data_IF_958431916110
#
_entry.id   IF_958431916110
#
_cell.length_a   1.000
_cell.length_b   1.000
_cell.length_c   1.000
_cell.angle_alpha   90.00
_cell.angle_beta   90.00
_cell.angle_gamma   90.00
#
_symmetry.space_group_name_H-M   'P 1'
#
loop_
_entity.id
_entity.type
_entity.pdbx_description
1 polymer ?
#
# COMPACT_ATOMS: atom_id res chain seq x y z
N UNK A 1 -11.95 -37.28 20.44
CA UNK A 1 -10.76 -37.52 19.70
C UNK A 1 -9.41 -36.76 20.06
N UNK A 2 -8.72 -37.04 21.05
CA UNK A 2 -7.71 -36.62 21.82
C UNK A 2 -6.71 -37.26 21.25
N UNK A 3 -5.79 -36.87 20.29
CA UNK A 3 -4.27 -37.39 19.91
C UNK A 3 -3.56 -36.17 19.48
N UNK A 4 -3.50 -34.93 20.44
CA UNK A 4 -2.30 -33.94 20.48
C UNK A 4 -0.83 -34.50 19.88
N UNK A 5 -0.34 -34.47 18.31
CA UNK A 5 0.63 -34.46 17.83
C UNK A 5 1.77 -33.17 18.08
N UNK A 6 3.03 -33.14 18.70
CA UNK A 6 3.52 -32.54 18.90
C UNK A 6 4.71 -31.75 18.24
N UNK A 7 4.34 -31.09 17.01
CA UNK A 7 4.97 -30.51 15.97
C UNK A 7 4.10 -28.96 15.60
N UNK A 8 3.40 -28.89 15.87
CA UNK A 8 2.45 -27.66 15.00
C UNK A 8 2.86 -26.83 15.55
N UNK A 9 3.94 -26.01 16.45
CA UNK A 9 3.90 -24.74 16.76
C UNK A 9 5.71 -24.59 17.20
N UNK A 10 6.67 -24.44 15.79
CA UNK A 10 7.39 -23.55 16.49
C UNK A 10 7.02 -22.01 15.65
N UNK A 11 6.54 -21.36 17.28
CA UNK A 11 7.01 -19.99 17.06
C UNK A 11 8.26 -19.89 16.08
N UNK A 12 7.87 -19.29 14.94
CA UNK A 12 9.14 -18.82 13.79
C UNK A 12 9.89 -17.87 14.58
N UNK A 13 10.81 -17.93 14.68
CA UNK A 13 12.07 -17.29 16.08
C UNK A 13 12.10 -16.04 15.55
N UNK A 14 11.59 -15.77 14.40
CA UNK A 14 11.50 -14.15 13.50
C UNK A 14 10.55 -13.38 13.83
N UNK A 15 9.57 -13.86 14.31
CA UNK A 15 8.22 -13.16 14.68
C UNK A 15 8.16 -13.21 16.39
N UNK A 16 9.03 -13.71 17.31
CA UNK A 16 9.26 -13.95 18.62
C UNK A 16 10.12 -12.45 18.93
N UNK A 17 10.63 -12.04 17.95
CA UNK A 17 10.94 -10.22 18.59
C UNK A 17 10.04 -9.57 18.50
N UNK A 18 8.86 -9.35 17.88
CA UNK A 18 8.09 -8.52 17.57
C UNK A 18 6.31 -8.93 18.53
N UNK A 19 6.63 -10.36 18.75
CA UNK A 19 5.64 -10.74 19.79
C UNK A 19 6.12 -9.97 21.11
N UNK A 20 7.35 -9.61 21.28
CA UNK A 20 7.98 -9.70 22.69
C UNK A 20 7.67 -8.14 22.69
N UNK A 21 7.40 -7.22 21.57
CA UNK A 21 7.09 -5.83 21.70
C UNK A 21 6.19 -5.36 21.86
N UNK A 22 4.71 -6.32 21.22
CA UNK A 22 3.51 -6.08 21.18
C UNK A 22 3.36 -6.72 22.52
N UNK A 23 3.37 -8.03 23.27
CA UNK A 23 3.64 -8.23 24.55
C UNK A 23 3.54 -7.05 25.58
N UNK A 24 4.70 -6.57 25.16
CA UNK A 24 4.82 -5.18 26.14
C UNK A 24 3.56 -4.07 26.40
N UNK A 25 3.32 -3.82 24.66
CA UNK A 25 2.20 -3.05 25.03
C UNK A 25 0.62 -4.16 25.02
N UNK A 26 0.43 -5.11 25.03
CA UNK A 26 -0.73 -5.84 25.74
C UNK A 26 -0.77 -6.14 27.51
N UNK A 27 0.27 -6.13 28.07
CA UNK A 27 0.91 -6.05 29.06
C UNK A 27 0.39 -4.92 29.55
N UNK A 28 0.34 -3.82 29.18
CA UNK A 28 -0.15 -2.30 29.95
C UNK A 28 -1.29 -2.13 29.57
N UNK A 29 -2.34 -2.91 29.26
CA UNK A 29 -3.59 -3.13 28.78
C UNK A 29 -3.97 -3.68 29.48
N UNK A 30 -3.26 -4.66 29.91
CA UNK A 30 -3.73 -6.11 31.00
C UNK A 30 -4.24 -5.62 32.82
N UNK A 31 -3.23 -4.97 33.16
CA UNK A 31 -3.55 -4.23 34.64
C UNK A 31 -4.71 -4.05 34.93
N UNK A 32 -5.51 -3.13 34.28
CA UNK A 32 -6.46 -2.30 34.45
C UNK A 32 -7.99 -3.29 34.61
N UNK A 33 -8.11 -4.50 34.54
CA UNK A 33 -9.30 -5.52 34.95
C UNK A 33 -9.70 -5.15 36.06
N UNK A 34 -9.68 -4.10 37.52
CA UNK A 34 -10.52 -4.27 38.13
C UNK A 34 -10.69 -3.33 39.13
N UNK A 35 -11.65 -2.43 39.41
CA UNK A 35 -12.09 -1.60 40.15
C UNK A 35 -12.68 -0.32 39.47
N UNK A 36 -14.46 -0.30 40.16
CA UNK A 36 -15.15 0.85 40.34
C UNK A 36 -14.95 2.12 39.98
N UNK A 37 -16.06 2.60 38.44
CA UNK A 37 -16.92 3.43 39.01
C UNK A 37 -16.65 4.46 40.32
N UNK A 38 -16.79 5.74 39.76
CA UNK A 38 -17.51 7.17 40.11
C UNK A 38 -16.89 8.46 38.87
N UNK A 39 -18.64 8.68 38.26
CA UNK A 39 -18.86 10.13 37.79
C UNK A 39 -18.03 10.82 37.97
N UNK A 40 -17.40 11.45 36.66
CA UNK A 40 -17.24 12.96 36.74
C UNK A 40 -17.45 13.63 35.00
N UNK A 41 -18.24 14.40 34.52
CA UNK A 41 -18.20 14.91 33.64
C UNK A 41 -17.46 14.24 32.27
N UNK A 42 -17.67 13.73 31.22
CA UNK A 42 -17.27 13.58 29.91
C UNK A 42 -17.50 15.01 29.32
N UNK A 43 -16.16 16.11 29.63
CA UNK A 43 -16.30 17.24 28.56
C UNK A 43 -16.00 16.06 27.26
N UNK A 44 -16.48 16.29 26.18
CA UNK A 44 -16.14 15.96 24.90
C UNK A 44 -15.28 16.85 24.73
N UNK A 45 -14.14 16.80 24.95
CA UNK A 45 -13.14 17.66 23.80
C UNK A 45 -13.32 16.86 22.65
N UNK A 46 -14.02 17.96 22.11
CA UNK A 46 -13.94 17.43 20.46
C UNK A 46 -12.06 17.91 20.38
N UNK A 47 -11.62 16.48 19.67
CA UNK A 47 -10.25 16.56 19.69
C UNK A 47 -10.30 16.87 18.21
N UNK A 48 -10.12 18.32 17.97
CA UNK A 48 -10.36 18.54 16.33
C UNK A 48 -9.12 17.96 15.84
N UNK A 49 -9.22 17.06 14.22
CA UNK A 49 -8.66 16.40 13.74
C UNK A 49 -7.85 17.69 12.51
N UNK A 50 -6.35 17.88 12.69
CA UNK A 50 -5.77 18.71 12.02
C UNK A 50 -6.02 18.95 10.18
N UNK A 51 -6.95 18.11 9.98
CA UNK A 51 -7.21 18.46 8.18
C UNK A 51 -9.22 19.40 8.86
N UNK A 52 -9.36 19.55 9.77
CA UNK A 52 -10.96 20.04 9.05
C UNK A 52 -11.19 20.62 8.34
N UNK A 53 -10.52 21.54 7.65
CA UNK A 53 -11.23 22.31 6.09
C UNK A 53 -10.24 21.50 4.99
N UNK A 54 -10.11 19.94 5.08
CA UNK A 54 -9.83 19.26 3.45
C UNK A 54 -11.28 18.58 3.11
N UNK A 55 -11.61 18.99 2.37
CA UNK A 55 -12.59 18.82 1.45
C UNK A 55 -12.41 17.99 0.08
N UNK A 56 -12.06 17.46 -0.30
CA UNK A 56 -11.91 16.90 -1.62
C UNK A 56 -13.32 17.28 -3.14
N UNK A 57 -14.10 17.62 -2.43
CA UNK A 57 -14.79 18.12 -3.46
C UNK A 57 -14.98 19.92 -3.65
N UNK A 58 -14.76 20.00 -2.55
CA UNK A 58 -14.59 21.34 -2.21
C UNK A 58 -13.56 22.06 -1.64
N UNK A 59 -12.76 22.22 -2.74
CA UNK A 59 -10.63 22.64 -2.06
C UNK A 59 -11.23 24.01 -2.50
N UNK A 60 -10.78 25.11 -0.98
CA UNK A 60 -10.75 26.12 -1.62
C UNK A 60 -9.69 27.18 -2.76
N UNK A 61 -10.31 27.40 -3.53
CA UNK A 61 -9.84 28.07 -4.92
C UNK A 61 -8.69 29.28 -4.52
N UNK A 62 -8.63 29.79 -3.80
CA UNK A 62 -7.35 31.06 -3.09
C UNK A 62 -6.31 30.20 -2.83
N UNK A 63 -6.38 28.58 -2.42
CA UNK A 63 -5.53 27.92 -1.77
C UNK A 63 -4.71 27.30 -2.65
N UNK A 64 -5.27 27.19 -4.17
CA UNK A 64 -4.46 26.42 -5.04
C UNK A 64 -3.23 26.93 -5.32
N UNK A 65 -2.51 26.06 -5.16
CA UNK A 65 -1.19 26.44 -5.57
C UNK A 65 -0.22 24.78 -5.71
N UNK A 66 1.27 25.16 -6.34
CA UNK A 66 2.17 24.01 -6.94
C UNK A 66 2.42 23.34 -5.06
N UNK A 67 2.38 22.30 -5.32
CA UNK A 67 2.67 21.64 -3.57
C UNK A 67 3.98 22.20 -3.30
N UNK A 68 5.12 22.09 -4.10
CA UNK A 68 6.37 22.27 -4.32
C UNK A 68 6.56 24.14 -3.51
N UNK A 69 5.49 24.84 -4.17
CA UNK A 69 5.62 26.11 -3.92
C UNK A 69 5.16 26.26 -2.45
N UNK A 70 4.06 25.45 -1.83
CA UNK A 70 3.60 25.91 -0.61
C UNK A 70 4.56 25.03 0.52
N UNK A 71 5.02 24.07 0.31
CA UNK A 71 6.23 23.40 1.00
C UNK A 71 7.41 24.38 1.33
N UNK A 72 7.90 24.40 0.23
CA UNK A 72 9.08 25.63 0.11
C UNK A 72 9.27 26.92 0.94
N UNK A 73 7.59 27.33 1.13
CA UNK A 73 7.13 28.84 1.92
C UNK A 73 7.37 28.62 3.42
N UNK A 74 6.60 27.21 3.73
CA UNK A 74 6.84 26.41 4.84
C UNK A 74 8.18 26.15 5.53
N UNK A 75 9.12 26.07 4.31
CA UNK A 75 10.73 25.88 4.85
C UNK A 75 11.29 27.29 5.12
N UNK A 76 11.16 28.66 4.35
CA UNK A 76 11.20 29.22 4.24
C UNK A 76 10.99 30.13 5.83
N UNK A 77 9.45 30.01 6.05
CA UNK A 77 9.30 30.63 7.20
C UNK A 77 9.74 29.66 8.43
N UNK A 78 10.31 28.82 8.54
CA UNK A 78 10.82 27.67 9.66
C UNK A 78 12.09 28.16 9.70
N UNK A 79 12.67 28.16 8.55
CA UNK A 79 14.39 29.17 8.27
C UNK A 79 14.19 30.24 9.02
N UNK A 80 13.07 31.54 8.91
CA UNK A 80 13.30 32.36 9.60
C UNK A 80 12.48 32.53 10.75
N UNK A 81 12.52 31.47 11.46
CA UNK A 81 11.41 31.39 13.01
C UNK A 81 10.40 31.64 13.12
N UNK A 82 9.47 31.49 12.03
CA UNK A 82 8.48 32.52 11.75
C UNK A 82 6.89 31.00 12.26
N UNK A 83 7.35 30.72 13.24
CA UNK A 83 6.73 29.20 13.28
C UNK A 83 5.03 29.19 12.88
N UNK A 84 4.26 30.36 13.05
CA UNK A 84 2.97 30.46 12.54
C UNK A 84 2.69 30.01 10.91
N UNK A 85 3.30 31.00 10.92
CA UNK A 85 3.42 30.77 9.11
C UNK A 85 3.86 29.53 8.53
N UNK A 86 5.26 29.35 8.99
CA UNK A 86 5.58 27.71 9.20
C UNK A 86 4.45 26.32 8.75
N UNK A 87 3.88 26.53 9.94
CA UNK A 87 2.77 25.65 10.34
C UNK A 87 1.63 25.81 9.03
N UNK A 88 1.03 26.87 9.00
CA UNK A 88 0.00 27.30 7.85
C UNK A 88 0.43 26.44 6.52
N UNK A 89 1.83 26.75 6.17
CA UNK A 89 1.96 26.44 4.78
C UNK A 89 2.48 25.00 4.54
N UNK A 90 3.02 24.49 5.65
CA UNK A 90 3.59 22.77 5.48
C UNK A 90 1.39 22.20 5.74
N UNK A 91 1.02 22.62 6.72
CA UNK A 91 -0.16 22.35 6.67
C UNK A 91 -1.01 22.24 5.15
N UNK A 92 -0.87 23.47 4.64
CA UNK A 92 -1.21 23.80 2.89
C UNK A 92 -0.73 22.49 2.54
N UNK A 93 0.61 22.57 2.29
CA UNK A 93 1.24 21.26 1.02
C UNK A 93 0.70 20.13 1.61
N UNK A 94 0.34 19.42 2.63
CA UNK A 94 -0.02 18.43 3.06
C UNK A 94 -1.53 18.03 2.01
N UNK A 95 -2.40 19.11 2.54
CA UNK A 95 -3.54 19.10 2.17
C UNK A 95 -3.56 18.95 0.52
N UNK A 96 -3.02 19.98 -0.08
CA UNK A 96 -2.64 20.19 -1.74
C UNK A 96 -1.98 18.72 -1.83
N UNK A 97 -1.59 18.09 -1.38
CA UNK A 97 -0.47 16.58 -1.82
C UNK A 97 -1.53 15.63 -1.76
N UNK A 98 -2.41 15.68 -0.76
CA UNK A 98 -3.84 14.93 -0.45
C UNK A 98 -4.64 15.00 -1.82
N UNK A 99 -4.95 16.37 -1.70
CA UNK A 99 -5.73 16.67 -3.02
C UNK A 99 -5.43 16.26 -4.64
N UNK A 100 -3.79 15.99 -4.83
CA UNK A 100 -3.42 15.26 -6.19
C UNK A 100 -3.31 14.03 -5.79
N UNK A 101 -3.30 13.31 -4.89
CA UNK A 101 -3.43 11.91 -4.84
C UNK A 101 -5.07 11.67 -4.78
N UNK A 102 -5.87 12.14 -4.27
CA UNK A 102 -7.27 11.62 -4.32
C UNK A 102 -7.67 12.31 -5.72
N UNK A 103 -7.51 13.92 -6.73
CA UNK A 103 -7.66 13.83 -7.56
C UNK A 103 -7.02 12.49 -9.08
N UNK A 104 -6.23 12.25 -8.75
CA UNK A 104 -5.50 10.87 -9.46
C UNK A 104 -5.91 9.94 -9.57
N UNK A 105 -6.38 9.50 -8.33
CA UNK A 105 -7.28 8.17 -8.15
C UNK A 105 -8.54 8.10 -8.64
N UNK A 106 -9.26 9.17 -7.96
CA UNK A 106 -10.61 9.52 -8.73
C UNK A 106 -10.48 9.25 -10.24
N UNK A 107 -9.62 9.77 -10.69
CA UNK A 107 -9.52 9.72 -12.46
C UNK A 107 -9.47 8.10 -12.71
N UNK A 108 -8.19 7.78 -12.87
CA UNK A 108 -8.19 6.18 -12.38
C UNK A 108 -9.44 4.80 -12.17
N UNK A 109 -9.51 4.92 -11.21
CA UNK A 109 -11.20 3.97 -10.95
C UNK A 109 -12.03 4.45 -12.02
N UNK A 110 -12.28 5.43 -12.39
CA UNK A 110 -13.67 5.75 -13.13
C UNK A 110 -13.54 5.08 -14.66
N UNK A 111 -11.75 5.36 -15.07
CA UNK A 111 -11.66 5.05 -16.56
C UNK A 111 -11.59 3.89 -16.63
N UNK A 112 -11.10 3.37 -15.15
CA UNK A 112 -10.94 1.93 -15.36
C UNK A 112 -12.29 1.03 -15.67
N UNK A 113 -13.36 1.68 -14.38
CA UNK A 113 -14.52 0.81 -14.64
C UNK A 113 -15.84 1.41 -15.86
N UNK A 114 -15.40 2.63 -16.51
CA UNK A 114 -15.66 2.58 -17.73
C UNK A 114 -15.45 2.12 -18.81
N UNK A 115 -13.93 1.48 -18.78
CA UNK A 115 -13.38 0.60 -19.68
C UNK A 115 -14.23 -0.76 -19.94
N UNK A 116 -14.90 -1.47 -18.31
CA UNK A 116 -15.42 -2.67 -18.38
C UNK A 116 -16.93 -2.63 -19.39
N UNK A 117 -17.30 -1.67 -19.49
CA UNK A 117 -18.58 -0.88 -20.35
C UNK A 117 -18.79 -0.58 -21.49
N UNK A 118 -17.45 -0.54 -21.64
CA UNK A 118 -17.48 -0.16 -23.21
C UNK A 118 -17.52 -1.61 -24.44
N UNK A 119 -18.54 -1.18 -25.08
CA UNK A 119 -18.89 -2.65 -26.45
C UNK A 119 -17.62 -2.51 -27.43
N UNK A 120 -16.72 -3.78 -27.10
CA UNK A 120 -15.60 -3.59 -28.73
C UNK A 120 -16.13 -3.27 -29.35
N UNK A 121 -15.22 -2.53 -30.63
CA UNK A 121 -15.67 -2.19 -31.80
C UNK A 121 -15.30 -4.00 -32.62
N UNK A 122 -16.21 -4.45 -33.37
CA UNK A 122 -16.01 -5.97 -33.85
C UNK A 122 -15.54 -5.37 -35.17
N UNK A 123 -14.34 -4.69 -35.53
CA UNK A 123 -13.59 -4.83 -36.62
C UNK A 123 -11.88 -5.07 -35.47
N UNK A 124 -12.21 -4.96 -34.53
CA UNK A 124 -11.21 -5.09 -33.38
C UNK A 124 -10.67 -6.60 -33.22
N UNK A 125 -11.96 -7.34 -33.60
CA UNK A 125 -11.34 -8.99 -33.18
C UNK A 125 -10.67 -9.67 -33.85
N UNK A 126 -10.03 -8.78 -35.29
CA UNK A 126 -9.14 -9.29 -36.27
C UNK A 126 -7.44 -9.87 -36.22
N UNK A 127 -7.18 -9.07 -35.18
CA UNK A 127 -5.81 -8.82 -34.01
C UNK A 127 -6.14 -8.71 -32.91
N UNK A 128 -5.04 -9.54 -31.94
CA UNK A 128 -5.23 -9.24 -30.74
C UNK A 128 -4.68 -7.81 -30.12
N UNK A 129 -3.41 -7.43 -30.89
CA UNK A 129 -2.89 -6.36 -31.15
C UNK A 129 -3.82 -5.00 -31.00
N UNK A 130 -4.60 -5.21 -31.87
CA UNK A 130 -5.94 -4.34 -32.52
C UNK A 130 -6.46 -3.69 -30.93
N UNK A 131 -6.84 -5.30 -30.43
CA UNK A 131 -7.72 -4.84 -29.03
C UNK A 131 -7.09 -3.73 -28.53
N UNK A 132 -5.59 -4.26 -27.84
CA UNK A 132 -4.45 -4.14 -26.98
C UNK A 132 -4.72 -2.23 -27.17
N UNK A 133 -4.54 -1.84 -28.31
CA UNK A 133 -4.19 -0.30 -28.80
C UNK A 133 -5.26 0.56 -28.49
N UNK A 134 -6.57 -0.31 -29.27
CA UNK A 134 -8.11 0.87 -28.48
C UNK A 134 -8.14 0.44 -27.37
N UNK A 135 -7.73 -0.16 -26.35
CA UNK A 135 -7.94 -0.12 -24.77
C UNK A 135 -6.93 0.95 -24.29
N UNK A 136 -5.78 0.88 -24.61
CA UNK A 136 -5.11 1.93 -24.11
C UNK A 136 -5.43 3.30 -24.80
N UNK A 137 -5.81 3.27 -25.76
CA UNK A 137 -5.81 4.86 -26.46
C UNK A 137 -7.70 5.47 -25.32
N UNK A 138 -8.25 4.55 -25.54
CA UNK A 138 -10.34 5.05 -24.68
C UNK A 138 -9.01 4.87 -23.20
N UNK A 139 -8.61 4.21 -22.40
CA UNK A 139 -8.13 4.87 -21.49
C UNK A 139 -7.73 6.02 -21.34
N UNK A 140 -6.64 6.14 -22.14
CA UNK A 140 -5.59 7.71 -22.29
C UNK A 140 -6.39 9.08 -22.85
N UNK A 141 -7.69 8.71 -23.44
CA UNK A 141 -8.70 9.62 -23.82
C UNK A 141 -9.62 10.00 -22.57
N UNK A 142 -10.23 8.91 -21.62
CA UNK A 142 -10.79 9.37 -20.37
C UNK A 142 -10.30 9.58 -19.28
N UNK A 143 -8.80 9.65 -19.01
CA UNK A 143 -7.75 9.98 -18.56
C UNK A 143 -7.19 11.39 -18.33
N UNK A 144 -7.33 11.55 -19.52
CA UNK A 144 -7.12 13.09 -20.49
C UNK A 144 -8.34 13.80 -19.88
N UNK A 145 -9.45 13.83 -20.34
CA UNK A 145 -10.82 14.19 -20.13
C UNK A 145 -11.00 14.18 -18.66
N UNK A 146 -10.87 13.27 -17.55
CA UNK A 146 -10.94 13.86 -16.08
C UNK A 146 -10.50 14.41 -15.98
N UNK A 147 -9.03 14.45 -16.08
CA UNK A 147 -7.84 15.69 -14.93
C UNK A 147 -8.37 16.80 -15.65
N UNK A 148 -9.25 17.48 -16.47
CA UNK A 148 -9.60 18.57 -16.59
C UNK A 148 -10.22 19.10 -15.83
N UNK A 149 -11.58 18.09 -15.18
CA UNK A 149 -11.54 18.44 -14.17
C UNK A 149 -11.78 18.97 -13.16
N UNK A 150 -9.93 18.66 -12.43
CA UNK A 150 -9.39 18.53 -11.08
C UNK A 150 -8.07 19.74 -11.64
N UNK A 151 -8.24 20.89 -10.78
CA UNK A 151 -7.90 22.11 -10.93
C UNK A 151 -5.83 21.65 -10.44
N UNK A 152 -6.09 21.03 -9.14
CA UNK A 152 -4.80 19.87 -8.70
C UNK A 152 -3.92 19.64 -9.84
N UNK A 153 -4.50 18.68 -11.09
CA UNK A 153 -4.00 18.38 -11.65
C UNK A 153 -3.71 19.06 -13.02
N UNK A 154 -3.70 20.52 -13.12
CA UNK A 154 -3.35 21.18 -14.00
C UNK A 154 -2.02 21.71 -13.53
N UNK A 155 -2.03 21.70 -11.93
CA UNK A 155 -0.60 22.60 -11.76
C UNK A 155 0.29 21.57 -11.93
N UNK A 156 1.66 22.49 -11.83
CA UNK A 156 3.12 21.58 -12.05
C UNK A 156 3.07 20.02 -10.93
N UNK A 157 3.57 18.76 -11.56
CA UNK A 157 3.75 17.73 -10.46
C UNK A 157 5.01 18.25 -10.15
N UNK A 158 4.99 17.65 -8.85
CA UNK A 158 5.93 18.12 -7.64
C UNK A 158 7.42 17.32 -8.23
N UNK A 159 8.45 17.91 -8.17
CA UNK A 159 10.06 17.12 -8.73
C UNK A 159 9.62 15.61 -7.98
N UNK A 160 10.63 14.83 -7.95
CA UNK A 160 11.05 13.74 -7.21
C UNK A 160 11.32 13.24 -5.67
N UNK A 161 12.03 14.71 -5.79
CA UNK A 161 12.59 14.79 -4.43
C UNK A 161 11.96 15.36 -3.28
N UNK A 162 10.55 15.80 -3.53
CA UNK A 162 9.39 16.38 -2.79
C UNK A 162 8.43 15.31 -2.43
N UNK A 163 8.09 14.75 -3.57
CA UNK A 163 7.73 13.09 -3.51
C UNK A 163 7.82 12.64 -2.30
N UNK A 164 9.35 12.28 -2.50
CA UNK A 164 10.05 11.68 -1.61
C UNK A 164 9.77 11.96 0.06
N UNK A 165 9.89 13.27 -0.16
CA UNK A 165 9.70 13.87 1.21
C UNK A 165 8.23 13.51 1.94
N UNK A 166 7.51 13.86 1.15
CA UNK A 166 5.69 13.34 1.63
C UNK A 166 5.92 12.00 1.64
N UNK A 167 6.48 11.07 1.23
CA UNK A 167 6.40 9.68 1.32
C UNK A 167 6.65 9.22 2.70
N UNK A 168 8.14 9.99 3.20
CA UNK A 168 8.63 9.78 4.16
C UNK A 168 7.90 10.61 5.60
N UNK A 169 7.06 11.26 5.25
CA UNK A 169 6.74 12.41 6.48
C UNK A 169 6.96 13.19 6.83
N UNK A 170 8.41 13.55 5.74
CA UNK A 170 8.91 14.92 6.34
C UNK A 170 8.66 16.50 6.91
N UNK A 171 7.01 16.37 6.16
CA UNK A 171 6.43 17.59 6.97
C UNK A 171 6.23 17.80 8.44
N UNK A 172 5.73 16.28 8.95
CA UNK A 172 6.03 16.29 9.98
C UNK A 172 6.31 16.77 10.88
N UNK A 173 8.00 16.28 10.73
CA UNK A 173 9.32 16.76 11.26
C UNK A 173 9.62 18.66 11.82
N UNK A 174 9.12 19.07 10.58
CA UNK A 174 8.90 20.55 10.49
C UNK A 174 7.86 21.11 11.95
N UNK A 175 7.15 20.43 10.91
CA UNK A 175 5.59 20.77 12.30
C UNK A 175 5.61 20.35 13.64
N UNK A 176 6.52 19.23 14.06
CA UNK A 176 6.87 19.27 15.37
C UNK A 176 7.38 20.05 15.81
N UNK A 177 9.09 20.20 15.42
CA UNK A 177 9.88 21.29 16.28
C UNK A 177 8.84 22.95 15.59
N UNK A 178 7.86 22.99 14.80
CA UNK A 178 7.38 24.49 15.36
C UNK A 178 6.23 24.41 15.89
N UNK A 179 5.46 23.40 16.53
CA UNK A 179 5.13 22.80 17.61
C UNK A 179 4.78 23.41 18.84
N UNK A 180 6.78 22.68 18.86
CA UNK A 180 6.96 23.30 20.52
C UNK A 180 7.80 24.31 20.69
N UNK A 181 7.95 25.34 19.28
CA UNK A 181 8.03 26.62 19.72
C UNK A 181 7.12 27.38 20.28
N UNK A 182 5.62 26.60 19.81
CA UNK A 182 4.64 27.38 19.85
C UNK A 182 3.90 27.05 21.00
N UNK A 183 4.39 26.37 22.28
CA UNK A 183 4.03 25.56 23.29
C UNK A 183 2.64 24.66 22.98
N UNK A 184 2.74 24.21 21.87
CA UNK A 184 1.60 23.08 21.83
C UNK A 184 2.02 21.64 21.46
N UNK A 185 2.08 21.41 23.19
CA UNK A 185 2.87 19.51 23.03
C UNK A 185 1.64 18.65 22.47
N UNK A 186 0.84 19.35 22.35
CA UNK A 186 -0.09 17.94 21.88
C UNK A 186 -0.41 17.67 20.31
N UNK A 187 -0.18 19.23 19.35
CA UNK A 187 0.29 18.86 17.98
C UNK A 187 1.88 18.53 17.94
N UNK A 188 2.37 19.12 18.62
CA UNK A 188 4.13 18.33 18.65
C UNK A 188 4.25 17.31 18.60
N UNK A 189 3.37 16.02 19.90
CA UNK A 189 3.31 14.74 19.96
C UNK A 189 2.56 14.50 19.10
N UNK A 190 1.55 14.45 18.07
CA UNK A 190 1.22 13.76 17.12
C UNK A 190 1.70 14.04 15.81
N UNK A 191 2.29 15.46 15.28
CA UNK A 191 3.45 15.44 14.35
C UNK A 191 4.56 14.46 14.50
N UNK A 192 5.22 14.19 15.56
CA UNK A 192 6.02 13.29 15.89
C UNK A 192 6.01 11.74 16.05
N UNK A 193 4.70 11.65 16.02
CA UNK A 193 4.28 10.52 16.24
C UNK A 193 3.92 10.24 14.60
N UNK A 194 3.43 10.93 13.77
CA UNK A 194 3.13 10.63 12.65
C UNK A 194 4.31 10.37 11.98
N UNK A 195 5.39 11.29 11.72
CA UNK A 195 7.02 10.88 11.55
C UNK A 195 7.31 9.59 11.44
N UNK A 196 7.39 9.44 13.07
CA UNK A 196 8.26 8.08 13.36
C UNK A 196 7.58 6.96 13.00
N UNK A 197 5.78 6.97 12.02
CA UNK A 197 6.03 6.06 11.63
C UNK A 197 5.85 5.32 9.94
N UNK A 198 7.05 6.23 9.91
CA UNK A 198 7.99 6.27 8.80
C UNK A 198 9.67 6.28 8.88
N UNK A 199 9.84 6.63 10.17
CA UNK A 199 11.50 6.77 10.30
C UNK A 199 11.66 6.22 11.96
N UNK A 200 11.18 5.20 11.98
CA UNK A 200 11.10 4.92 13.35
C UNK A 200 12.84 4.83 13.95
N UNK A 201 13.55 4.94 12.97
CA UNK A 201 15.27 4.49 13.66
C UNK A 201 15.71 6.41 13.41
N UNK A 202 15.09 7.35 13.52
CA UNK A 202 15.39 9.05 13.34
C UNK A 202 15.88 8.89 15.28
N UNK A 203 17.03 9.17 15.39
CA UNK A 203 17.65 8.89 17.02
C UNK A 203 16.75 10.49 17.69
N UNK A 204 16.49 11.57 16.90
CA UNK A 204 16.69 12.58 17.97
C UNK A 204 15.11 12.84 18.24
N UNK A 205 14.20 12.34 16.89
CA UNK A 205 12.52 12.10 17.26
C UNK A 205 12.53 10.96 18.23
N UNK A 206 12.78 9.90 18.22
CA UNK A 206 12.74 9.14 19.67
C UNK A 206 13.28 9.49 20.42
N UNK A 207 14.22 10.46 20.39
CA UNK A 207 15.05 10.83 22.29
C UNK A 207 13.78 11.98 22.72
N UNK A 208 13.26 12.68 21.97
CA UNK A 208 12.76 13.60 22.23
C UNK A 208 10.72 13.03 23.04
N UNK A 209 10.68 11.48 22.01
CA UNK A 209 9.19 10.98 22.27
C UNK A 209 9.67 9.94 23.95
N UNK A 210 10.75 9.62 23.75
CA UNK A 210 11.20 8.84 25.05
C UNK A 210 11.32 9.69 26.26
N UNK A 211 11.55 10.88 25.83
CA UNK A 211 11.67 12.23 26.83
C UNK A 211 10.20 12.14 27.74
N UNK A 212 9.34 12.53 26.51
CA UNK A 212 8.01 12.63 26.84
C UNK A 212 6.76 11.55 27.55
N UNK A 213 7.30 10.23 26.94
CA UNK A 213 7.10 8.92 27.94
C UNK A 213 7.36 9.28 29.32
N UNK A 214 8.51 9.89 29.60
CA UNK A 214 8.79 9.31 30.85
C UNK A 214 8.22 10.53 31.81
N UNK A 215 7.55 11.60 31.27
CA UNK A 215 7.05 12.95 32.22
C UNK A 215 5.36 12.80 31.89
N UNK A 216 4.97 12.21 31.32
CA UNK A 216 3.36 12.25 30.92
C UNK A 216 3.01 10.60 30.31
N UNK A 217 1.68 10.22 30.42
CA UNK A 217 0.82 9.55 30.10
C UNK A 217 0.33 9.93 28.74
N UNK A 218 0.61 8.85 27.82
CA UNK A 218 0.61 9.66 26.25
C UNK A 218 -0.65 8.95 25.92
N UNK A 219 -1.22 8.26 26.22
CA UNK A 219 -2.48 7.57 25.98
C UNK A 219 -3.35 8.42 25.34
N UNK A 220 -3.69 7.86 24.08
CA UNK A 220 -4.80 9.10 23.90
C UNK A 220 -4.25 10.17 23.05
N UNK A 221 -2.83 10.52 22.78
CA UNK A 221 -2.43 11.63 21.92
C UNK A 221 -1.42 11.57 21.12
N UNK A 222 -1.19 10.30 21.15
CA UNK A 222 -0.83 9.55 19.90
C UNK A 222 -1.78 9.20 18.74
N UNK A 223 -1.89 10.52 17.57
CA UNK A 223 -2.42 10.22 16.61
C UNK A 223 -1.79 10.21 16.03
N UNK A 224 -1.89 9.35 14.76
CA UNK A 224 -1.62 9.16 12.71
C UNK A 224 -2.44 10.00 12.20
N UNK A 225 -2.17 11.26 11.96
CA UNK A 225 -2.16 11.62 11.05
C UNK A 225 -2.48 11.49 9.94
N UNK A 226 -1.62 10.12 9.14
CA UNK A 226 -1.77 9.90 7.95
C UNK A 226 -2.21 8.22 8.42
N UNK A 227 -2.83 7.51 8.95
CA UNK A 227 -3.01 6.28 9.60
C UNK A 227 -3.84 5.98 8.37
N UNK A 228 -3.61 4.44 7.85
CA UNK A 228 -4.21 3.76 7.21
C UNK A 228 -5.48 2.92 7.65
N UNK A 229 -6.75 2.87 6.80
CA UNK A 229 -7.52 1.81 7.10
C UNK A 229 -6.78 0.67 7.49
N UNK A 230 -6.31 -0.22 6.50
CA UNK A 230 -5.76 -1.11 6.98
C UNK A 230 -4.98 -1.62 7.93
N UNK A 231 -4.14 -0.59 8.48
CA UNK A 231 -3.16 -0.32 9.78
C UNK A 231 -3.85 -0.53 11.10
N UNK A 232 -5.34 0.03 11.07
CA UNK A 232 -6.37 0.08 12.32
C UNK A 232 -7.17 -1.73 12.26
N UNK A 233 -7.37 -2.31 11.06
CA UNK A 233 -7.84 -3.60 11.00
C UNK A 233 -6.78 -4.33 11.50
N UNK A 234 -5.70 -4.53 10.69
CA UNK A 234 -4.62 -5.20 11.25
C UNK A 234 -4.64 -4.91 12.85
N UNK A 235 -3.95 -4.23 13.50
CA UNK A 235 -3.68 -3.68 14.91
C UNK A 235 -4.73 -4.82 15.73
N UNK A 236 -6.01 -4.15 15.59
CA UNK A 236 -7.08 -4.52 15.78
C UNK A 236 -7.25 -6.21 15.64
N UNK A 237 -6.97 -6.95 14.86
CA UNK A 237 -7.12 -8.42 14.76
C UNK A 237 -6.07 -9.02 15.43
N UNK A 238 -4.61 -8.82 14.94
CA UNK A 238 -3.60 -8.95 16.16
C UNK A 238 -3.86 -8.89 17.57
N UNK A 239 -4.47 -7.75 17.80
CA UNK A 239 -4.54 -7.48 19.47
C UNK A 239 -6.10 -8.99 19.86
N UNK A 240 -6.69 -9.28 18.49
CA UNK A 240 -8.06 -10.03 19.40
C UNK A 240 -7.07 -11.64 19.10
N UNK A 241 -7.03 -11.89 18.21
CA UNK A 241 -5.64 -13.67 17.86
C UNK A 241 -5.29 -13.51 19.67
N UNK A 242 -3.98 -12.18 19.68
CA UNK A 242 -3.73 -12.81 20.96
C UNK A 242 -4.33 -12.80 22.14
N UNK A 243 -5.77 -12.40 22.19
CA UNK A 243 -6.39 -12.87 23.28
C UNK A 243 -7.25 -13.73 22.80
N UNK A 244 -6.70 -14.73 22.14
CA UNK A 244 -7.59 -15.90 21.59
C UNK A 244 -8.93 -15.87 20.88
N UNK A 245 -9.62 -14.51 20.98
CA UNK A 245 -10.97 -14.47 20.12
C UNK A 245 -10.21 -14.58 18.45
N UNK A 246 -10.40 -15.78 17.80
CA UNK A 246 -10.27 -16.06 16.45
C UNK A 246 -10.77 -15.64 15.40
N UNK A 247 -12.18 -15.94 15.96
CA UNK A 247 -13.01 -15.02 15.18
C UNK A 247 -13.57 -14.03 14.81
N UNK A 248 -13.28 -13.18 16.20
CA UNK A 248 -13.09 -11.56 15.55
C UNK A 248 -12.41 -11.42 15.00
N UNK A 249 -10.90 -11.92 15.08
CA UNK A 249 -9.29 -12.11 14.56
C UNK A 249 -9.63 -11.89 13.17
N UNK A 250 -10.28 -13.02 12.81
CA UNK A 250 -10.56 -13.16 11.28
C UNK A 250 -11.43 -12.25 10.40
N UNK A 251 -12.34 -12.04 11.40
CA UNK A 251 -13.26 -10.80 10.31
C UNK A 251 -12.17 -9.30 10.17
N UNK A 252 -11.51 -9.07 11.61
CA UNK A 252 -10.82 -8.20 11.08
C UNK A 252 -9.16 -8.27 10.31
N UNK A 253 -8.91 -9.38 10.31
CA UNK A 253 -7.58 -10.06 9.52
C UNK A 253 -7.92 -9.47 7.93
N UNK A 254 -9.42 -10.15 7.54
CA UNK A 254 -10.19 -10.11 5.78
C UNK A 254 -9.99 -8.92 5.43
N UNK A 255 -10.61 -8.02 6.20
CA UNK A 255 -10.76 -6.38 6.62
C UNK A 255 -9.85 -6.11 5.97
N UNK A 256 -8.40 -6.25 7.00
CA UNK A 256 -7.33 -5.90 6.71
C UNK A 256 -7.02 -5.84 4.90
N UNK A 257 -6.81 -6.98 5.16
CA UNK A 257 -6.13 -7.68 4.01
C UNK A 257 -7.34 -6.69 2.36
N UNK A 258 -8.32 -6.75 2.29
CA UNK A 258 -8.83 -6.44 1.88
C UNK A 258 -8.43 -5.16 1.18
N UNK A 259 -8.48 -4.19 2.43
CA UNK A 259 -8.27 -2.67 2.56
C UNK A 259 -6.43 -2.40 1.93
N UNK A 260 -5.78 -3.42 2.12
CA UNK A 260 -4.34 -3.47 1.76
C UNK A 260 -4.23 -3.16 0.36
N UNK A 261 -4.97 -4.30 0.24
CA UNK A 261 -4.63 -4.66 -1.55
C UNK A 261 -5.43 -3.35 -2.34
N UNK A 262 -6.89 -2.97 -1.46
CA UNK A 262 -7.34 -1.95 -2.49
C UNK A 262 -5.82 -0.88 -2.19
N UNK A 263 -5.27 -0.01 -1.14
CA UNK A 263 -3.95 0.61 -1.26
C UNK A 263 -3.05 0.35 -1.72
N UNK A 264 -2.78 -0.98 -2.24
CA UNK A 264 -1.59 -1.34 -2.97
C UNK A 264 -2.47 -1.29 -4.94
N UNK A 265 -3.55 -1.29 -5.45
CA UNK A 265 -3.72 -0.84 -6.75
C UNK A 265 -4.13 0.46 -6.76
N UNK A 266 -4.12 1.36 -6.11
CA UNK A 266 -4.00 2.61 -5.74
C UNK A 266 -2.94 3.06 -5.67
N UNK A 267 -1.77 2.50 -5.27
CA UNK A 267 -0.55 2.97 -5.04
C UNK A 267 0.28 2.89 -6.93
N UNK A 268 0.00 1.38 -7.33
CA UNK A 268 0.44 1.15 -8.61
C UNK A 268 -0.07 2.39 -9.73
N UNK A 269 -1.62 2.75 -9.24
CA UNK A 269 -2.15 3.26 -10.50
C UNK A 269 -1.47 4.90 -9.73
N UNK A 270 -1.26 5.14 -8.89
CA UNK A 270 -0.83 6.73 -8.94
C UNK A 270 0.89 6.57 -10.10
N UNK A 271 1.27 5.38 -9.78
CA UNK A 271 2.96 5.51 -10.82
C UNK A 271 2.05 5.70 -12.08
N UNK A 272 1.55 5.60 -12.70
CA UNK A 272 0.82 5.64 -13.78
C UNK A 272 1.05 7.18 -14.06
N UNK A 273 0.63 7.81 -13.31
CA UNK A 273 0.23 9.28 -13.29
C UNK A 273 1.39 10.44 -13.59
N UNK A 274 2.56 10.27 -13.37
CA UNK A 274 3.48 10.89 -12.93
C UNK A 274 4.74 11.56 -14.46
N UNK A 275 3.96 10.96 -15.66
CA UNK A 275 4.37 11.06 -16.78
C UNK A 275 3.72 12.68 -17.68
N UNK A 276 3.54 13.53 -17.07
CA UNK A 276 3.11 14.58 -17.53
C UNK A 276 3.90 15.71 -17.53
N UNK A 277 4.40 15.72 -16.03
CA UNK A 277 5.50 16.72 -15.77
C UNK A 277 7.02 17.03 -16.85
N UNK A 278 7.66 15.81 -17.53
CA UNK A 278 8.91 16.53 -17.69
C UNK A 278 9.25 14.90 -18.63
N UNK A 279 8.18 14.71 -20.05
CA UNK A 279 8.63 14.89 -21.20
C UNK A 279 9.24 16.22 -22.03
N UNK A 280 10.56 15.86 -22.27
CA UNK A 280 11.33 16.96 -22.78
C UNK A 280 10.33 16.77 -24.16
N UNK A 281 10.75 17.94 -25.13
CA UNK A 281 10.00 17.99 -26.72
C UNK A 281 11.36 17.58 -27.50
N UNK A 282 11.88 16.20 -26.86
CA UNK A 282 12.30 15.00 -27.35
C UNK A 282 11.55 14.67 -28.64
N UNK A 283 12.71 15.15 -29.61
CA UNK A 283 12.09 14.30 -31.33
C UNK A 283 12.28 12.54 -31.38
N UNK A 284 12.30 11.97 -30.38
CA UNK A 284 12.52 10.21 -29.84
C UNK A 284 11.52 9.85 -29.50
N UNK A 285 9.89 9.33 -29.78
CA UNK A 285 9.24 9.13 -29.36
C UNK A 285 9.22 7.91 -28.68
N UNK A 286 10.16 6.67 -28.71
CA UNK A 286 10.11 5.51 -28.30
C UNK A 286 10.98 5.41 -27.24
N UNK A 287 12.26 6.27 -27.03
CA UNK A 287 12.74 6.29 -26.09
C UNK A 287 12.31 6.92 -24.77
N UNK A 288 11.53 8.04 -25.05
CA UNK A 288 10.70 9.20 -23.91
C UNK A 288 10.05 8.26 -23.63
N UNK A 289 9.21 7.17 -24.27
CA UNK A 289 8.23 6.00 -23.84
C UNK A 289 8.47 5.06 -22.67
N UNK A 290 10.34 4.77 -23.29
CA UNK A 290 10.55 3.70 -22.29
C UNK A 290 10.87 4.08 -21.10
N UNK A 291 11.57 5.30 -21.64
CA UNK A 291 12.01 5.78 -20.05
C UNK A 291 10.78 5.93 -18.79
N UNK A 292 9.47 6.47 -19.51
CA UNK A 292 8.09 6.71 -18.57
C UNK A 292 7.82 5.36 -18.00
N UNK A 293 8.11 4.17 -19.18
CA UNK A 293 7.78 3.06 -18.56
C UNK A 293 8.21 2.59 -17.33
N UNK A 294 9.75 2.53 -17.46
CA UNK A 294 10.65 2.36 -16.15
C UNK A 294 10.21 3.01 -15.18
N UNK A 295 10.29 4.45 -14.96
CA UNK A 295 10.13 5.17 -14.00
C UNK A 295 8.49 4.47 -13.26
N UNK A 296 7.80 4.36 -13.85
CA UNK A 296 6.55 3.89 -13.45
C UNK A 296 6.37 2.49 -13.15
N UNK A 297 7.35 1.61 -13.39
CA UNK A 297 7.80 0.54 -13.31
C UNK A 297 8.36 0.25 -11.80
N UNK A 298 9.56 1.20 -11.65
CA UNK A 298 10.35 1.42 -10.55
C UNK A 298 8.94 2.12 -9.24
N UNK A 299 8.46 2.53 -9.78
CA UNK A 299 7.30 3.37 -8.50
C UNK A 299 6.55 2.13 -8.27
N UNK A 300 6.03 1.41 -9.05
CA UNK A 300 5.19 0.28 -8.47
C UNK A 300 6.14 -0.79 -7.67
N UNK A 301 7.24 -1.08 -8.29
CA UNK A 301 8.25 -1.78 -7.22
C UNK A 301 7.73 -1.89 -5.80
N UNK A 302 8.20 -0.48 -5.91
CA UNK A 302 7.96 0.38 -4.05
C UNK A 302 6.37 0.28 -3.14
N UNK A 303 5.82 0.13 -4.18
CA UNK A 303 4.23 0.20 -2.69
C UNK A 303 4.28 -0.65 -2.01
N UNK A 304 4.60 -1.63 -2.03
CA UNK A 304 5.01 -2.81 -0.74
C UNK A 304 5.70 -2.19 0.10
N UNK A 305 7.07 -1.50 0.25
CA UNK A 305 7.89 -0.94 1.02
C UNK A 305 6.97 0.34 1.41
N UNK A 306 6.33 0.89 0.69
CA UNK A 306 6.06 2.27 1.20
C UNK A 306 4.89 1.87 1.83
N UNK A 307 4.34 1.10 2.15
CA UNK A 307 2.40 0.05 2.18
C UNK A 307 2.40 -0.35 3.67
N UNK A 308 4.10 -0.75 3.58
CA UNK A 308 4.55 -1.42 4.83
C UNK A 308 4.27 -0.78 6.35
N UNK A 309 3.80 -0.81 6.78
CA UNK A 309 2.65 -0.35 8.44
C UNK A 309 4.37 -0.87 9.44
N UNK A 310 4.18 0.29 9.92
CA UNK A 310 5.06 0.05 11.27
C UNK A 310 3.92 0.32 12.75
N UNK A 311 4.60 -1.12 13.53
CA UNK A 311 4.16 -1.24 14.89
C UNK A 311 4.78 -1.34 15.88
N UNK A 312 4.78 -0.25 16.58
CA UNK A 312 5.18 -0.50 17.93
C UNK A 312 6.91 0.18 17.48
N UNK A 313 6.99 0.73 16.41
CA UNK A 313 8.61 1.30 16.08
C UNK A 313 9.22 0.36 15.23
N UNK A 314 8.86 -0.55 15.04
CA UNK A 314 9.41 -1.61 13.84
C UNK A 314 8.32 -2.08 12.56
N UNK A 315 8.70 -1.88 10.72
CA UNK A 315 8.25 -2.10 10.11
C UNK A 315 7.95 -3.86 10.03
N UNK A 316 6.56 -4.20 9.69
CA UNK A 316 6.03 -5.40 9.40
C UNK A 316 6.38 -5.85 8.25
N UNK A 317 7.81 -6.53 8.20
CA UNK A 317 7.87 -7.35 6.45
C UNK A 317 7.05 -8.40 6.11
N UNK A 318 7.34 -8.33 4.43
CA UNK A 318 6.18 -9.53 3.93
C UNK A 318 4.77 -9.39 5.05
N UNK A 319 4.46 -8.14 4.66
CA UNK A 319 2.71 -7.66 5.47
C UNK A 319 2.11 -8.83 4.67
N UNK A 320 1.50 -9.52 3.47
CA UNK A 320 0.50 -10.08 3.14
C UNK A 320 1.12 -11.31 3.58
N UNK A 321 1.98 -11.62 3.54
CA UNK A 321 1.94 -13.35 3.99
C UNK A 321 1.68 -13.24 5.58
N UNK A 322 2.55 -12.48 6.15
CA UNK A 322 2.13 -12.31 7.53
C UNK A 322 0.66 -11.99 7.96
N UNK A 323 -0.33 -11.18 7.33
CA UNK A 323 -1.78 -11.73 7.54
C UNK A 323 -2.16 -13.05 6.85
N UNK A 324 -1.85 -13.32 5.90
CA UNK A 324 -2.05 -15.38 5.52
C UNK A 324 -1.69 -16.20 6.45
N UNK A 325 -0.62 -15.55 7.11
CA UNK A 325 -0.09 -16.32 8.41
C UNK A 325 -1.05 -16.09 9.78
N UNK A 326 -1.69 -15.20 9.60
CA UNK A 326 -2.84 -15.16 10.63
C UNK A 326 -3.76 -15.60 10.45
N UNK A 327 -4.31 -15.53 8.94
CA UNK A 327 -5.22 -16.24 8.55
C UNK A 327 -5.35 -17.81 9.28
N UNK A 328 -4.67 -18.18 8.02
CA UNK A 328 -4.43 -19.81 8.14
C UNK A 328 -4.70 -20.29 10.03
N UNK A 329 -3.86 -19.62 10.88
CA UNK A 329 -3.85 -20.55 11.77
C UNK A 329 -4.92 -20.13 12.79
N UNK A 330 -5.67 -18.62 12.65
CA UNK A 330 -6.99 -18.37 13.30
C UNK A 330 -8.11 -19.74 12.31
N UNK A 331 -7.78 -19.89 11.53
CA UNK A 331 -9.18 -20.44 10.66
C UNK A 331 -9.00 -22.24 11.53
N UNK A 332 -7.46 -22.96 11.30
CA UNK A 332 -6.77 -23.92 11.81
C UNK A 332 -7.76 -23.72 13.28
N UNK A 333 -7.20 -23.04 14.17
CA UNK A 333 -8.20 -22.66 15.89
C UNK A 333 -9.29 -23.24 15.72
N UNK A 334 -10.05 -23.00 14.43
CA UNK A 334 -11.50 -22.77 14.82
C UNK A 334 -11.95 -24.33 13.78
N UNK A 335 -11.04 -25.12 13.44
CA UNK A 335 -11.33 -26.72 13.11
C UNK A 335 -12.10 -26.16 11.48
N UNK A 336 -11.66 -24.65 11.05
CA UNK A 336 -11.52 -24.86 9.41
C UNK A 336 -10.67 -24.58 8.64
N UNK A 337 -10.61 -26.23 8.64
CA UNK A 337 -8.83 -26.06 7.23
C UNK A 337 -9.91 -26.08 5.83
N UNK A 338 -10.79 -26.19 5.83
CA UNK A 338 -11.02 -25.29 4.15
C UNK A 338 -10.84 -23.89 3.71
N UNK A 339 -10.70 -23.50 4.65
CA UNK A 339 -10.34 -21.78 5.09
C UNK A 339 -8.22 -21.77 4.88
N UNK A 340 -8.25 -22.40 5.87
CA UNK A 340 -7.07 -22.42 6.25
C UNK A 340 -5.90 -23.07 5.23
N UNK A 341 -6.06 -23.76 4.57
CA UNK A 341 -5.06 -24.40 3.63
C UNK A 341 -5.01 -23.77 2.32
N UNK A 342 -5.97 -23.06 1.84
CA UNK A 342 -5.53 -21.97 0.85
C UNK A 342 -4.84 -20.85 1.14
N UNK A 343 -5.07 -20.34 2.53
CA UNK A 343 -4.28 -19.35 3.31
C UNK A 343 -2.71 -19.74 3.54
N UNK A 344 -2.51 -21.30 3.74
CA UNK A 344 -1.60 -21.31 3.62
C UNK A 344 -0.65 -21.34 2.26
N UNK A 345 -1.10 -21.99 1.22
CA UNK A 345 -0.74 -22.06 0.00
C UNK A 345 -0.50 -20.51 -0.44
N UNK A 346 -1.20 -19.57 0.05
CA UNK A 346 -1.12 -17.77 -0.58
C UNK A 346 0.15 -17.83 -0.30
N UNK A 347 0.57 -18.32 1.34
CA UNK A 347 1.54 -17.76 2.18
C UNK A 347 2.59 -17.82 1.35
N UNK A 348 2.64 -19.26 0.27
CA UNK A 348 4.18 -20.03 0.06
C UNK A 348 4.49 -19.16 -1.30
N UNK A 349 3.16 -18.49 -1.78
CA UNK A 349 3.88 -17.69 -3.00
C UNK A 349 4.73 -16.32 -2.49
N UNK A 350 4.62 -15.89 -1.49
CA UNK A 350 5.60 -14.61 -0.74
C UNK A 350 6.50 -15.26 0.03
N UNK A 351 6.49 -16.37 0.53
CA UNK A 351 7.76 -17.06 1.60
C UNK A 351 7.84 -17.89 1.14
N UNK A 352 8.11 -19.09 0.12
CA UNK A 352 8.30 -20.48 -0.32
C UNK A 352 9.72 -21.28 0.36
N UNK A 353 10.78 -20.46 1.14
CA UNK A 353 10.88 -20.61 2.00
C UNK A 353 11.26 -21.14 2.90
N UNK A 354 9.85 -20.47 3.66
CA UNK A 354 9.53 -20.52 5.27
C UNK A 354 9.18 -21.98 5.51
N UNK A 355 10.37 -22.69 6.50
CA UNK A 355 10.45 -24.18 6.84
C UNK A 355 8.88 -24.33 7.98
N UNK A 356 8.53 -23.09 8.42
CA UNK A 356 7.64 -23.83 9.12
C UNK A 356 6.20 -24.01 8.20
N UNK A 357 5.69 -22.65 7.43
CA UNK A 357 4.63 -22.83 6.51
C UNK A 357 4.73 -24.19 5.13
N UNK A 358 6.18 -24.60 5.18
CA UNK A 358 6.10 -26.23 4.52
C UNK A 358 5.54 -26.76 4.93
N UNK A 359 6.16 -26.88 6.09
CA UNK A 359 5.49 -28.48 7.21
C UNK A 359 3.82 -28.43 7.30
N UNK A 360 3.30 -27.05 7.39
CA UNK A 360 2.16 -26.69 7.82
C UNK A 360 0.98 -27.34 6.10
N UNK A 361 1.75 -27.48 4.98
CA UNK A 361 1.16 -27.33 4.19
C UNK A 361 1.62 -29.08 3.74
N UNK A 362 2.50 -29.50 4.36
CA UNK A 362 2.55 -30.84 4.22
C UNK A 362 1.50 -31.49 5.25
N UNK A 363 1.51 -31.20 6.46
CA UNK A 363 0.42 -31.83 7.66
C UNK A 363 -0.78 -31.50 6.73
N UNK A 364 -1.37 -30.57 5.86
CA UNK A 364 -3.03 -30.34 5.16
C UNK A 364 -2.58 -31.41 4.28
N UNK A 365 -1.63 -31.22 3.19
CA UNK A 365 -1.74 -32.57 2.43
C UNK A 365 -1.73 -34.30 3.27
N UNK A 366 -0.81 -34.65 4.02
CA UNK A 366 -0.90 -36.01 4.82
C UNK A 366 -2.51 -36.04 5.51
N UNK A 367 -3.11 -34.93 5.72
CA UNK A 367 -4.51 -35.14 6.39
C UNK A 367 -5.27 -34.47 5.94
N UNK A 368 -5.71 -34.71 4.22
CA UNK A 368 -6.69 -33.97 3.53
C UNK A 368 -8.30 -34.81 3.67
N UNK A 369 -7.97 -36.19 3.76
CA UNK A 369 -9.04 -36.53 3.76
C UNK A 369 -9.41 -36.48 5.19
N UNK A 370 -8.97 -36.53 6.15
CA UNK A 370 -9.68 -36.40 7.15
C UNK A 370 -10.21 -35.02 7.44
N UNK A 371 -9.65 -34.06 6.37
CA UNK A 371 -9.94 -32.55 6.85
C UNK A 371 -11.16 -31.89 5.37
N UNK A 372 -11.30 -33.25 4.98
CA UNK A 372 -12.09 -33.44 3.91
C UNK A 372 -11.91 -32.11 2.71
N UNK A 373 -10.46 -32.26 2.51
CA UNK A 373 -10.03 -31.16 1.50
C UNK A 373 -9.56 -31.89 0.12
N UNK A 374 -9.92 -30.84 -0.91
CA UNK A 374 -9.63 -31.76 -2.51
C UNK A 374 -8.56 -31.07 -3.02
N UNK A 375 -8.12 -30.82 -4.18
CA UNK A 375 -6.85 -30.55 -4.79
C UNK A 375 -7.13 -29.01 -4.82
N UNK A 376 -8.57 -28.35 -5.22
CA UNK A 376 -8.58 -26.74 -5.10
C UNK A 376 -8.71 -26.35 -3.57
N UNK A 377 -8.63 -27.18 -2.64
CA UNK A 377 -7.75 -26.37 -0.92
C UNK A 377 -6.33 -26.27 -1.04
N UNK A 378 -5.72 -26.73 -2.00
CA UNK A 378 -4.50 -26.34 -2.62
C UNK A 378 -4.15 -25.29 -3.10
N UNK A 379 -4.97 -24.72 -3.48
CA UNK A 379 -4.34 -23.35 -4.53
C UNK A 379 -4.63 -21.87 -3.46
N UNK A 380 -3.89 -21.44 -4.06
CA UNK A 380 -3.37 -19.88 -3.41
C UNK A 380 -4.82 -19.46 -3.71
N UNK A 381 -5.53 -18.74 -2.61
CA UNK A 381 -6.88 -17.61 -2.74
C UNK A 381 -6.54 -16.43 -4.11
N UNK A 382 -7.56 -16.22 -4.45
CA UNK A 382 -7.54 -15.53 -5.91
C UNK A 382 -7.95 -13.93 -5.26
N UNK A 383 -7.22 -13.73 -4.16
CA UNK A 383 -7.47 -12.42 -3.63
C UNK A 383 -6.53 -10.77 -4.22
N UNK A 384 -5.83 -11.68 -4.92
CA UNK A 384 -4.62 -10.65 -5.83
C UNK A 384 -5.14 -10.70 -7.73
N UNK A 385 -6.16 -11.30 -7.77
CA UNK A 385 -6.83 -11.85 -9.52
C UNK A 385 -7.62 -10.42 -9.29
N UNK A 386 -7.65 -9.38 -10.76
CA UNK A 386 -8.88 -8.97 -11.39
C UNK A 386 -9.54 -9.58 -11.67
N UNK A 387 -10.72 -8.89 -12.14
CA UNK A 387 -12.23 -10.00 -12.44
C UNK A 387 -12.01 -11.14 -13.88
N UNK A 388 -10.67 -10.47 -14.65
CA UNK A 388 -10.26 -10.86 -16.20
C UNK A 388 -9.27 -12.28 -15.80
N UNK A 389 -8.45 -12.04 -14.65
CA UNK A 389 -7.33 -13.06 -14.28
C UNK A 389 -8.17 -14.70 -13.69
N UNK A 390 -9.18 -13.99 -12.93
CA UNK A 390 -9.99 -15.04 -12.59
C UNK A 390 -10.92 -15.68 -13.09
N UNK A 391 -11.49 -14.84 -14.09
CA UNK A 391 -12.30 -15.69 -15.43
C UNK A 391 -11.47 -16.30 -15.90
N UNK A 392 -10.28 -16.25 -16.41
CA UNK A 392 -9.25 -17.14 -17.15
C UNK A 392 -8.85 -18.58 -16.80
N UNK A 393 -8.62 -18.80 -15.03
CA UNK A 393 -8.63 -19.89 -14.25
C UNK A 393 -10.02 -20.56 -14.65
N UNK A 394 -11.30 -20.81 -14.54
CA UNK A 394 -12.35 -21.02 -15.03
C UNK A 394 -12.44 -21.47 -16.46
N UNK A 395 -12.04 -20.96 -17.62
CA UNK A 395 -11.15 -21.49 -18.92
C UNK A 395 -10.49 -22.13 -19.24
N UNK A 396 -9.51 -22.62 -18.27
CA UNK A 396 -7.96 -23.32 -18.29
C UNK A 396 -8.21 -24.75 -18.34
N UNK A 397 -9.52 -25.36 -18.05
CA UNK A 397 -9.57 -27.22 -18.05
C UNK A 397 -9.72 -27.44 -19.40
N UNK A 398 -9.81 -26.32 -20.43
CA UNK A 398 -10.03 -26.90 -22.30
C UNK A 398 -8.41 -27.79 -22.28
N UNK A 399 -8.63 -29.32 -22.36
CA UNK A 399 -8.00 -29.89 -22.80
C UNK A 399 -6.96 -29.60 -23.98
N UNK A 400 -5.78 -29.56 -23.90
CA UNK A 400 -5.01 -29.06 -24.90
C UNK A 400 -3.96 -30.33 -25.12
N UNK A 401 -4.81 -31.66 -26.02
CA UNK A 401 -4.54 -32.29 -26.32
C UNK A 401 -3.95 -32.03 -27.92
N UNK A 402 -3.44 -31.48 -28.22
CA UNK A 402 -3.21 -31.54 -29.64
C UNK A 402 -1.70 -31.24 -29.23
N UNK A 403 -0.49 -31.87 -30.21
CA UNK A 403 0.53 -32.46 -30.61
C UNK A 403 1.06 -31.11 -31.67
N UNK A 404 1.44 -30.12 -31.98
CA UNK A 404 2.29 -29.14 -32.92
C UNK A 404 3.23 -28.19 -32.43
N UNK A 405 4.46 -28.43 -33.12
CA UNK A 405 5.56 -27.96 -33.14
C UNK A 405 5.38 -26.52 -32.64
N UNK A 406 6.35 -26.04 -31.77
CA UNK A 406 6.74 -24.42 -32.28
C UNK A 406 8.18 -24.22 -31.56
N UNK A 407 8.87 -24.67 -32.16
CA UNK A 407 10.68 -23.92 -32.36
C UNK A 407 10.96 -22.83 -32.70
N UNK A 408 11.26 -22.41 -32.28
CA UNK A 408 12.08 -21.43 -32.88
C UNK A 408 11.61 -19.87 -34.26
N UNK A 409 11.38 -18.34 -34.26
CA UNK A 409 12.51 -17.73 -34.25
C UNK A 409 12.05 -16.45 -34.17
N UNK A 410 11.92 -15.45 -33.05
CA UNK A 410 11.77 -14.18 -33.25
C UNK A 410 13.32 -13.18 -33.14
N UNK A 411 14.22 -13.89 -33.35
CA UNK A 411 15.89 -13.09 -33.63
C UNK A 411 16.30 -13.39 -34.95
N UNK A 412 16.00 -13.62 -35.98
CA UNK A 412 16.63 -13.91 -37.62
C UNK A 412 16.13 -12.92 -38.48
N UNK A 413 16.32 -11.42 -38.51
CA UNK A 413 15.96 -11.14 -39.69
C UNK A 413 16.24 -9.05 -39.54
N UNK A 414 17.78 -9.28 -38.59
CA UNK A 414 18.16 -7.84 -38.75
C UNK A 414 18.85 -7.54 -40.11
N UNK A 415 18.48 -7.08 -41.14
CA UNK A 415 19.34 -6.69 -42.69
C UNK A 415 19.66 -5.73 -42.93
N UNK A 416 21.32 -5.89 -43.13
CA UNK A 416 21.91 -4.77 -43.11
C UNK A 416 22.08 -4.93 -44.55
N UNK A 417 21.71 -3.31 -44.97
CA UNK A 417 22.19 -3.14 -46.51
C UNK A 417 23.72 -3.07 -47.28
N UNK A 418 23.83 -3.62 -47.87
CA UNK A 418 24.94 -3.95 -48.51
C UNK A 418 25.07 -2.56 -49.50
N UNK A 419 26.01 -1.63 -49.51
CA UNK A 419 26.60 -0.93 -50.44
C UNK A 419 27.09 -1.60 -51.69
N UNK A 420 26.45 -1.13 -52.83
CA UNK A 420 27.34 -1.28 -53.99
C UNK A 420 27.59 -0.47 -54.82
N UNK A 421 29.53 -0.89 -54.75
CA UNK A 421 30.70 -0.03 -55.46
C UNK A 421 31.65 -1.21 -55.86
N UNK A 422 31.62 -1.69 -57.33
CA UNK A 422 32.84 -1.64 -57.70
C UNK A 422 32.66 -1.93 -59.25
N UNK A 423 32.64 -1.10 -60.01
CA UNK A 423 32.64 -1.61 -61.56
C UNK A 423 34.30 -1.33 -62.28
N UNK A 424 34.73 -1.88 -62.54
CA UNK A 424 36.42 -1.84 -63.46
C UNK A 424 37.54 -2.33 -63.18
N UNK A 425 37.69 -3.81 -63.56
CA UNK A 425 39.17 -3.94 -64.28
C UNK A 425 38.41 -4.21 -66.00
N UNK A 426 39.52 -3.08 -66.65
CA UNK A 426 39.71 -3.04 -68.12
C UNK A 426 39.78 -1.87 -68.76
#
# INVERSE_FOLDING_TARGET
>A
MEKQNPVLLARGDKCATWMNALIMVANLQRVKGTIFSISLCFIATVVVAQYDNYNFRHFPQEELMPIESAYAQGLDNYASENWTDCIKFIELSLRLHRLLKDSVTYCIQNCNASHVQLQEPVMASSTGDMQIFWRILMRASCLKKCRTHFPALSLPYPRKEIMEDFDNRSPYRYMYFAHVQMDDPQKALASAHTYLQRNPEDPVMTQHMNQYKREFDLEGYLIDHEERPYEVSFLKAVTLFNSEDFSSSISHMEQALSQYLQQYSLCQAMCQGACDADLPQTKDLYPTLADAYVDALRCEVKCEENLMPNVGGYFVEKFIATMYHYLQFAYYKLNDARSAAPCASSYVLFDPEDKVMRQNMLYYQSYREQWGLDDHSFTPRVDFLGPEEAAMEEDSDVEFEGLGDYQESILARWSQPKAKGDTGDS
#
